data_IF_178728628441
#
_entry.id   IF_178728628441
#
_cell.length_a   1.000
_cell.length_b   1.000
_cell.length_c   1.000
_cell.angle_alpha   90.00
_cell.angle_beta   90.00
_cell.angle_gamma   90.00
#
_symmetry.space_group_name_H-M   'P 1'
#
loop_
_entity.id
_entity.type
_entity.pdbx_description
1 polymer ?
#
# COMPACT_ATOMS: atom_id res chain seq x y z
N UNK A 1 -5.08 -13.19 -3.21
CA UNK A 1 -4.72 -14.45 -3.57
C UNK A 1 -5.93 -15.48 -3.27
N UNK A 2 -6.59 -15.27 -1.84
CA UNK A 2 -7.82 -15.71 -1.48
C UNK A 2 -9.27 -15.33 -2.52
N UNK A 3 -9.45 -14.33 -2.85
CA UNK A 3 -10.32 -13.77 -3.81
C UNK A 3 -10.19 -13.74 -5.57
N UNK A 4 -9.01 -14.19 -5.73
CA UNK A 4 -8.36 -15.01 -7.12
C UNK A 4 -8.65 -16.24 -6.97
N UNK A 5 -8.55 -17.30 -5.73
CA UNK A 5 -8.57 -18.66 -5.84
C UNK A 5 -9.87 -18.87 -6.04
N UNK A 6 -10.95 -17.99 -5.25
CA UNK A 6 -12.49 -18.43 -5.35
C UNK A 6 -12.91 -18.13 -7.07
N UNK A 7 -12.15 -16.76 -7.75
CA UNK A 7 -12.79 -16.87 -9.05
C UNK A 7 -11.85 -17.85 -10.01
N UNK A 8 -11.32 -18.06 -10.14
CA UNK A 8 -10.52 -19.45 -10.78
C UNK A 8 -10.89 -20.51 -10.69
N UNK A 9 -10.70 -21.11 -9.04
CA UNK A 9 -10.85 -22.52 -8.70
C UNK A 9 -12.14 -22.82 -8.63
N UNK A 10 -13.00 -21.53 -8.15
CA UNK A 10 -14.53 -21.66 -7.56
C UNK A 10 -15.61 -21.37 -8.87
N UNK A 11 -15.21 -20.68 -9.98
CA UNK A 11 -15.67 -20.35 -11.03
C UNK A 11 -16.47 -19.40 -10.93
N UNK A 12 -16.47 -18.23 -10.45
CA UNK A 12 -16.69 -17.30 -10.26
C UNK A 12 -16.47 -16.30 -11.00
N UNK A 13 -17.58 -15.28 -11.26
CA UNK A 13 -17.00 -13.80 -12.17
C UNK A 13 -16.19 -12.76 -11.27
N UNK A 14 -15.28 -12.31 -12.01
CA UNK A 14 -14.73 -11.03 -11.65
C UNK A 14 -15.26 -9.92 -10.98
N UNK A 15 -16.42 -9.63 -10.81
CA UNK A 15 -17.24 -8.56 -9.75
C UNK A 15 -17.18 -9.42 -8.54
N UNK A 16 -17.54 -10.45 -8.53
CA UNK A 16 -17.85 -11.08 -7.06
C UNK A 16 -16.47 -11.49 -6.30
N UNK A 17 -15.77 -11.67 -7.37
CA UNK A 17 -14.46 -11.72 -6.68
C UNK A 17 -13.88 -10.39 -6.44
N UNK A 18 -13.79 -9.47 -7.10
CA UNK A 18 -13.94 -7.49 -6.10
C UNK A 18 -14.17 -7.42 -4.99
N UNK A 19 -15.38 -7.86 -4.84
CA UNK A 19 -16.46 -7.66 -3.68
C UNK A 19 -16.26 -8.29 -2.86
N UNK A 20 -15.84 -9.79 -2.93
CA UNK A 20 -15.38 -10.81 -1.58
C UNK A 20 -13.82 -10.20 -1.23
N UNK A 21 -13.24 -9.76 -1.79
CA UNK A 21 -11.82 -8.98 -2.07
C UNK A 21 -12.13 -7.80 -0.20
N UNK A 22 -13.19 -7.21 -0.25
CA UNK A 22 -13.36 -6.08 0.72
C UNK A 22 -13.21 -6.64 2.31
N UNK A 23 -14.36 -7.43 2.61
CA UNK A 23 -14.29 -7.93 3.75
C UNK A 23 -13.59 -8.87 4.04
N UNK A 24 -12.55 -9.52 3.05
CA UNK A 24 -11.51 -10.53 3.42
C UNK A 24 -9.93 -9.35 3.73
N UNK A 25 -10.03 -8.52 2.70
CA UNK A 25 -8.89 -7.56 3.26
C UNK A 25 -9.09 -6.79 4.70
N UNK A 26 -10.30 -6.56 5.21
CA UNK A 26 -10.68 -6.06 6.65
C UNK A 26 -10.65 -6.89 7.62
N UNK A 27 -10.41 -8.28 7.78
CA UNK A 27 -10.21 -9.73 7.83
C UNK A 27 -8.84 -10.05 7.62
N UNK A 28 -8.10 -10.43 6.89
CA UNK A 28 -6.78 -10.31 6.84
C UNK A 28 -6.20 -8.88 7.55
N UNK A 29 -6.62 -7.61 7.47
CA UNK A 29 -5.85 -6.69 8.44
C UNK A 29 -5.94 -6.92 10.02
N UNK A 30 -7.26 -7.15 10.72
CA UNK A 30 -6.97 -7.97 12.11
C UNK A 30 -6.43 -8.99 12.14
N UNK A 31 -6.22 -10.21 11.12
CA UNK A 31 -5.48 -11.05 11.71
C UNK A 31 -3.77 -10.69 11.39
N UNK A 32 -3.50 -9.72 10.57
CA UNK A 32 -2.31 -9.12 10.51
C UNK A 32 -2.24 -8.40 12.21
N UNK A 33 -3.07 -7.71 12.29
CA UNK A 33 -2.78 -6.75 13.72
C UNK A 33 -2.63 -7.83 14.78
N UNK A 34 -3.09 -9.46 14.70
CA UNK A 34 -2.87 -10.04 15.95
C UNK A 34 -1.53 -10.60 15.56
N UNK A 35 -1.30 -11.16 14.30
CA UNK A 35 0.44 -11.58 14.47
C UNK A 35 1.15 -10.71 14.44
N UNK A 36 1.39 -9.41 14.31
CA UNK A 36 2.20 -8.26 15.00
C UNK A 36 2.16 -7.98 16.36
N UNK A 37 1.49 -7.94 16.98
CA UNK A 37 1.42 -7.97 18.41
C UNK A 37 1.98 -9.47 18.82
N UNK A 38 1.55 -10.95 18.21
CA UNK A 38 2.58 -11.80 18.60
C UNK A 38 4.05 -11.56 18.26
N UNK A 39 3.92 -11.04 17.00
CA UNK A 39 5.94 -10.85 16.70
C UNK A 39 6.76 -10.11 18.02
N UNK A 40 6.08 -9.35 18.86
CA UNK A 40 6.63 -8.36 19.79
C UNK A 40 7.34 -9.52 20.86
N UNK A 41 7.23 -10.80 20.81
CA UNK A 41 7.75 -12.09 22.43
C UNK A 41 8.84 -12.21 21.36
N UNK A 42 9.12 -12.17 19.83
CA UNK A 42 10.37 -12.31 19.06
C UNK A 42 11.32 -11.15 19.61
N UNK A 43 11.01 -9.95 19.75
CA UNK A 43 11.37 -8.11 19.84
C UNK A 43 12.30 -8.56 21.40
N UNK A 44 11.43 -9.31 22.23
CA UNK A 44 11.95 -9.86 23.56
C UNK A 44 13.15 -10.55 23.78
N UNK A 45 13.49 -11.92 22.52
CA UNK A 45 14.18 -12.71 22.32
C UNK A 45 14.94 -12.12 21.75
N UNK A 46 15.10 -11.48 20.79
CA UNK A 46 16.30 -10.37 20.41
C UNK A 46 17.32 -9.54 21.40
N UNK A 47 15.87 -8.88 22.40
CA UNK A 47 17.08 -7.88 23.49
C UNK A 47 17.57 -8.83 24.10
N UNK A 48 17.52 -9.92 24.62
CA UNK A 48 18.47 -11.24 25.40
C UNK A 48 19.16 -11.60 25.02
N UNK A 49 19.50 -11.34 23.45
CA UNK A 49 20.45 -12.25 22.50
C UNK A 49 21.47 -11.01 22.14
N UNK A 50 21.18 -9.72 22.19
CA UNK A 50 21.63 -8.83 21.97
C UNK A 50 22.53 -8.40 23.34
N UNK A 51 22.40 -8.69 24.43
CA UNK A 51 22.57 -8.59 25.89
C UNK A 51 23.91 -9.19 25.91
N UNK A 52 23.99 -10.66 25.17
CA UNK A 52 24.78 -11.70 24.91
C UNK A 52 26.01 -11.26 23.92
N UNK A 53 26.09 -10.42 22.96
CA UNK A 53 26.59 -9.87 21.71
C UNK A 53 26.56 -10.43 21.20
N UNK A 54 25.40 -11.44 21.01
CA UNK A 54 25.35 -12.74 20.01
C UNK A 54 24.64 -12.53 18.46
N UNK A 55 25.31 -11.63 17.43
CA UNK A 55 24.25 -11.02 16.18
C UNK A 55 24.15 -12.29 15.17
N UNK A 56 24.81 -13.31 15.48
CA UNK A 56 24.02 -15.00 14.54
C UNK A 56 22.52 -15.28 14.92
N UNK A 57 22.13 -14.98 16.60
CA UNK A 57 21.24 -15.35 17.70
C UNK A 57 19.89 -14.13 16.83
N UNK A 58 20.18 -12.80 16.76
CA UNK A 58 19.36 -12.03 16.40
C UNK A 58 19.08 -11.99 15.04
N UNK A 59 19.98 -12.54 13.69
CA UNK A 59 20.09 -12.72 12.73
C UNK A 59 18.81 -13.90 12.86
N UNK A 60 19.09 -15.11 13.12
CA UNK A 60 18.06 -16.08 13.35
C UNK A 60 16.74 -15.91 13.99
N UNK A 61 16.50 -14.65 14.63
CA UNK A 61 15.18 -14.05 15.58
C UNK A 61 14.52 -13.39 14.41
N UNK A 62 15.91 -12.19 13.86
CA UNK A 62 14.63 -11.39 12.91
C UNK A 62 14.18 -12.55 11.55
N UNK A 63 15.08 -13.58 10.97
CA UNK A 63 14.52 -14.33 9.68
C UNK A 63 13.32 -15.37 10.73
N UNK A 64 13.01 -16.20 11.45
CA UNK A 64 11.74 -16.63 12.21
C UNK A 64 11.10 -15.76 12.29
N UNK A 65 10.90 -14.53 12.67
CA UNK A 65 9.58 -13.49 13.17
C UNK A 65 9.04 -13.38 11.58
N UNK A 66 9.99 -13.08 10.18
CA UNK A 66 9.56 -13.22 8.93
C UNK A 66 8.82 -13.97 8.52
N UNK A 67 9.38 -15.45 8.98
CA UNK A 67 9.02 -16.92 8.57
C UNK A 67 7.49 -16.52 9.17
N UNK A 68 6.95 -16.46 10.39
CA UNK A 68 5.67 -16.12 11.16
C UNK A 68 4.62 -15.01 10.90
N UNK A 69 5.15 -14.29 10.02
CA UNK A 69 4.56 -13.22 8.79
C UNK A 69 4.03 -13.88 7.75
N UNK A 70 5.30 -14.42 6.78
CA UNK A 70 4.96 -15.39 5.72
C UNK A 70 3.61 -16.14 5.53
N UNK A 71 3.39 -16.95 6.87
CA UNK A 71 2.81 -17.85 7.53
C UNK A 71 1.47 -17.37 7.57
N UNK A 72 0.88 -16.43 8.23
CA UNK A 72 -0.38 -15.25 8.34
C UNK A 72 -1.15 -15.57 7.01
N UNK A 73 -0.29 -15.28 5.91
CA UNK A 73 -1.07 -14.55 4.37
C UNK A 73 -0.93 -16.85 4.22
N UNK A 74 -0.16 -17.11 4.20
CA UNK A 74 -0.10 -18.58 3.55
C UNK A 74 -1.05 -19.61 3.84
N UNK A 75 -1.52 -19.55 5.24
CA UNK A 75 -2.42 -20.89 5.84
C UNK A 75 -3.52 -20.21 5.62
N UNK A 76 -4.16 -18.90 5.39
CA UNK A 76 -5.54 -18.47 4.97
C UNK A 76 -5.56 -18.89 3.87
N UNK A 77 -4.73 -18.65 2.81
CA UNK A 77 -4.67 -18.94 1.65
C UNK A 77 -4.87 -20.61 1.43
N UNK A 78 -4.05 -21.46 1.51
CA UNK A 78 -4.05 -22.99 1.91
C UNK A 78 -5.54 -22.99 2.19
N UNK A 79 -5.73 -22.89 2.85
CA UNK A 79 -7.52 -23.41 3.83
C UNK A 79 -8.08 -23.09 2.39
N UNK A 80 -8.27 -21.63 2.16
CA UNK A 80 -9.48 -21.41 0.85
C UNK A 80 -9.24 -22.31 -0.26
N UNK A 81 -8.01 -22.55 -0.36
CA UNK A 81 -7.79 -23.03 -1.99
C UNK A 81 -8.07 -24.90 -1.22
N UNK A 82 -7.83 -25.41 -0.51
CA UNK A 82 -8.58 -26.80 -0.40
C UNK A 82 -10.31 -26.77 -0.02
N UNK A 83 -10.84 -26.09 0.50
CA UNK A 83 -12.08 -25.95 0.90
C UNK A 83 -12.92 -25.35 -0.53
N UNK A 84 -12.07 -24.66 -1.04
CA UNK A 84 -13.22 -23.95 -2.57
C UNK A 84 -14.04 -24.99 -3.39
N UNK A 85 -13.29 -26.29 -3.72
CA UNK A 85 -13.80 -27.35 -4.39
C UNK A 85 -14.93 -28.35 -3.66
N UNK A 86 -15.25 -27.76 -2.47
CA UNK A 86 -16.25 -28.43 -1.73
C UNK A 86 -17.68 -27.84 -2.48
N UNK A 87 -18.86 -28.96 -2.59
CA UNK A 87 -20.17 -28.67 -2.84
C UNK A 87 -20.46 -27.48 -2.11
N UNK A 88 -19.99 -27.63 -1.06
CA UNK A 88 -20.46 -26.62 0.16
C UNK A 88 -20.67 -25.03 -0.41
N UNK A 89 -19.49 -24.63 -0.60
CA UNK A 89 -18.52 -23.28 -0.89
C UNK A 89 -18.96 -23.26 -2.79
N UNK A 90 -19.15 -23.68 -3.42
CA UNK A 90 -19.61 -23.55 -4.87
C UNK A 90 -21.62 -23.46 -4.64
N UNK A 91 -22.49 -24.25 -4.23
CA UNK A 91 -23.88 -23.86 -3.54
C UNK A 91 -24.04 -22.51 -2.78
N UNK A 92 -22.95 -21.96 -2.03
CA UNK A 92 -23.17 -20.92 -1.75
C UNK A 92 -23.14 -19.74 -2.08
N UNK A 93 -22.00 -19.85 -3.19
CA UNK A 93 -21.47 -19.10 -4.07
C UNK A 93 -22.53 -18.73 -5.26
N UNK A 94 -23.02 -19.68 -5.66
CA UNK A 94 -24.06 -19.67 -6.71
C UNK A 94 -25.31 -19.88 -5.99
N UNK A 95 -26.09 -18.99 -4.89
CA UNK A 95 -26.74 -18.70 -4.57
C UNK A 95 -26.64 -17.26 -4.55
N UNK A 96 -25.53 -16.70 -4.52
CA UNK A 96 -25.51 -14.90 -4.86
C UNK A 96 -26.65 -14.34 -6.20
N UNK A 97 -27.41 -13.77 -5.67
CA UNK A 97 -28.35 -13.23 -7.39
C UNK A 97 -27.85 -12.58 -8.32
N UNK A 98 -28.50 -12.89 -9.56
CA UNK A 98 -27.34 -12.00 -10.52
C UNK A 98 -27.44 -10.23 -10.26
N UNK A 99 -29.14 -10.01 -9.44
CA UNK A 99 -28.72 -8.83 -8.89
C UNK A 99 -27.90 -7.83 -8.54
N UNK A 100 -27.23 -8.63 -7.53
CA UNK A 100 -26.42 -8.29 -6.65
C UNK A 100 -25.00 -8.04 -7.03
N UNK A 101 -24.61 -9.41 -7.76
CA UNK A 101 -23.65 -9.48 -8.67
C UNK A 101 -23.68 -8.16 -9.78
N UNK A 102 -24.05 -7.94 -10.06
CA UNK A 102 -24.09 -6.74 -11.13
C UNK A 102 -24.21 -5.50 -10.42
N UNK A 103 -25.19 -5.39 -9.18
CA UNK A 103 -24.89 -3.93 -8.67
C UNK A 103 -23.17 -3.51 -7.79
N UNK A 104 -23.00 -5.08 -7.45
CA UNK A 104 -21.64 -4.98 -7.24
C UNK A 104 -20.60 -4.91 -8.39
N UNK A 105 -20.24 -5.05 -9.59
CA UNK A 105 -19.46 -5.01 -10.78
C UNK A 105 -19.20 -3.30 -11.11
N UNK A 106 -20.56 -3.07 -10.53
CA UNK A 106 -20.84 -0.79 -10.65
C UNK A 106 -20.42 -0.33 -9.24
N UNK A 107 -20.13 -0.93 -8.54
CA UNK A 107 -19.58 -0.52 -7.14
C UNK A 107 -18.02 -0.66 -7.12
N UNK A 108 -17.73 -1.93 -7.80
CA UNK A 108 -16.36 -2.60 -7.89
C UNK A 108 -15.40 -1.34 -8.65
N UNK A 109 -16.03 -0.88 -9.82
CA UNK A 109 -15.72 0.37 -10.43
C UNK A 109 -15.59 1.94 -10.09
N UNK A 110 -17.00 1.89 -8.76
CA UNK A 110 -16.54 3.08 -8.06
C UNK A 110 -15.40 3.34 -7.09
N UNK A 111 -15.28 1.61 -6.21
CA UNK A 111 -14.59 1.68 -5.08
C UNK A 111 -13.03 2.11 -5.63
N UNK A 112 -12.50 2.26 -6.59
CA UNK A 112 -11.11 2.73 -7.42
C UNK A 112 -10.73 3.99 -7.08
N UNK A 113 -11.75 4.50 -6.73
CA UNK A 113 -11.92 6.18 -6.66
C UNK A 113 -11.26 6.43 -5.37
N UNK A 114 -11.90 5.81 -4.26
CA UNK A 114 -10.91 5.45 -3.10
C UNK A 114 -9.40 5.35 -2.82
N UNK A 115 -9.46 4.40 -3.44
CA UNK A 115 -7.43 4.57 -4.16
C UNK A 115 -6.87 5.62 -4.62
N UNK A 116 -7.42 6.26 -5.30
CA UNK A 116 -6.97 7.72 -5.82
C UNK A 116 -6.93 8.73 -4.88
N UNK A 117 -7.93 8.94 -3.98
CA UNK A 117 -7.98 9.96 -3.55
C UNK A 117 -7.23 9.33 -2.13
N UNK A 118 -6.89 8.41 -1.38
CA UNK A 118 -5.90 8.48 -0.38
C UNK A 118 -4.69 8.75 -1.12
N UNK A 119 -4.31 8.05 -1.96
CA UNK A 119 -2.85 8.40 -2.92
C UNK A 119 -2.43 10.35 -3.14
N UNK A 120 -3.60 11.10 -3.55
CA UNK A 120 -3.74 11.85 -3.66
C UNK A 120 -3.75 12.68 -2.28
N UNK A 121 -4.59 12.25 -1.51
CA UNK A 121 -4.13 12.85 -0.19
C UNK A 121 -3.15 12.82 0.45
N UNK A 122 -2.35 11.96 0.62
CA UNK A 122 -0.75 11.87 0.60
C UNK A 122 -0.11 13.31 0.21
N UNK A 123 0.15 13.11 -1.09
CA UNK A 123 0.72 14.15 -1.96
C UNK A 123 -0.06 15.35 -2.10
N UNK A 124 -0.69 15.89 -1.29
CA UNK A 124 -1.42 16.66 -1.50
C UNK A 124 -1.03 18.22 -0.79
N UNK A 125 -0.21 19.06 -1.76
CA UNK A 125 -0.21 20.49 -1.46
C UNK A 125 -0.83 21.27 -1.85
N UNK A 126 -1.57 22.63 -1.28
CA UNK A 126 -2.17 23.27 -1.82
C UNK A 126 -1.66 23.97 -2.81
N UNK A 127 -0.45 24.44 -3.63
CA UNK A 127 -0.43 25.18 -4.57
C UNK A 127 0.54 23.84 -5.57
N UNK A 128 0.17 22.80 -5.71
CA UNK A 128 0.61 21.44 -6.68
C UNK A 128 -0.70 20.98 -7.22
N UNK A 129 -1.85 21.52 -6.58
CA UNK A 129 -3.19 21.30 -7.06
C UNK A 129 -3.50 21.64 -8.83
N UNK A 130 -3.13 22.35 -9.40
CA UNK A 130 -3.30 23.18 -10.69
C UNK A 130 -2.85 22.20 -11.41
N UNK A 131 -1.34 21.47 -11.10
CA UNK A 131 -0.87 20.13 -12.33
C UNK A 131 -1.93 19.24 -11.67
N UNK A 132 -2.25 18.74 -11.06
CA UNK A 132 -3.68 17.70 -11.04
C UNK A 132 -4.68 18.10 -11.29
N UNK A 133 -5.37 19.03 -12.06
CA UNK A 133 -6.30 19.26 -12.36
C UNK A 133 -5.70 19.33 -14.25
N UNK A 134 -4.74 20.19 -14.76
CA UNK A 134 -3.66 19.76 -15.85
C UNK A 134 -3.56 18.51 -16.28
N UNK A 135 -3.21 17.59 -15.80
CA UNK A 135 -3.20 16.48 -15.79
C UNK A 135 -4.82 16.05 -15.63
N UNK A 136 -5.89 16.34 -14.91
CA UNK A 136 -6.83 15.51 -15.10
C UNK A 136 -7.86 15.84 -16.82
N UNK A 137 -7.85 16.95 -16.98
CA UNK A 137 -8.26 17.67 -18.46
C UNK A 137 -7.36 17.33 -19.48
N UNK A 138 -5.70 16.96 -19.63
CA UNK A 138 -5.22 16.28 -20.13
C UNK A 138 -5.58 14.95 -20.72
N UNK A 139 -5.56 13.95 -19.35
CA UNK A 139 -6.49 12.42 -20.01
C UNK A 139 -7.48 12.76 -20.22
N UNK A 140 -8.41 13.41 -19.85
CA UNK A 140 -10.21 13.48 -20.66
C UNK A 140 -9.84 13.85 -22.09
N UNK A 141 -9.26 14.62 -22.96
CA UNK A 141 -9.68 14.60 -24.21
C UNK A 141 -8.05 14.76 -24.97
N UNK A 142 -7.47 13.70 -24.11
CA UNK A 142 -6.17 13.20 -25.05
C UNK A 142 -6.30 11.10 -24.51
N UNK A 143 -5.77 10.77 -25.96
CA UNK A 143 -5.51 9.06 -25.76
C UNK A 143 -4.21 8.38 -25.30
N UNK A 144 -3.87 9.61 -24.20
CA UNK A 144 -2.55 9.48 -24.26
C UNK A 144 -2.07 8.09 -23.22
N UNK A 145 -1.49 7.19 -23.34
CA UNK A 145 -0.89 5.92 -22.12
C UNK A 145 -0.44 6.48 -21.38
N UNK A 146 -0.64 5.67 -20.20
CA UNK A 146 -0.40 5.76 -18.60
C UNK A 146 1.16 5.99 -18.33
N UNK A 147 2.34 5.46 -19.51
CA UNK A 147 3.51 6.06 -19.43
C UNK A 147 3.74 7.24 -19.81
N UNK A 148 3.24 7.24 -20.82
CA UNK A 148 3.55 9.05 -21.40
C UNK A 148 3.10 10.07 -20.73
N UNK A 149 2.06 10.32 -19.91
CA UNK A 149 1.47 11.09 -18.65
C UNK A 149 2.85 11.08 -17.54
N UNK A 150 2.71 9.68 -17.28
CA UNK A 150 4.16 10.11 -16.62
C UNK A 150 5.26 10.37 -16.51
N UNK A 151 5.58 10.70 -18.30
CA UNK A 151 7.01 11.10 -18.39
C UNK A 151 6.73 12.73 -18.90
N UNK A 152 5.65 13.16 -18.99
CA UNK A 152 5.10 14.53 -18.88
C UNK A 152 4.90 15.12 -17.47
N UNK A 153 4.84 14.27 -16.59
CA UNK A 153 4.78 14.65 -15.27
C UNK A 153 5.72 15.02 -14.68
N UNK A 154 7.01 13.94 -15.09
CA UNK A 154 8.36 13.94 -14.64
C UNK A 154 9.05 15.56 -15.41
N UNK A 155 8.86 15.09 -16.52
CA UNK A 155 9.17 16.22 -17.05
C UNK A 155 8.89 17.84 -16.86
N UNK A 156 7.37 18.24 -16.08
CA UNK A 156 6.92 19.08 -15.26
C UNK A 156 7.13 19.27 -14.25
N UNK A 157 7.90 18.18 -13.93
CA UNK A 157 7.97 18.23 -11.97
C UNK A 157 9.66 19.22 -11.84
N UNK A 158 10.46 18.48 -13.43
CA UNK A 158 11.91 18.78 -13.12
C UNK A 158 11.93 20.21 -13.99
N UNK A 159 11.22 20.79 -14.13
CA UNK A 159 10.86 22.21 -14.68
C UNK A 159 10.10 23.13 -13.99
N UNK A 160 9.45 22.95 -12.99
CA UNK A 160 8.87 23.33 -11.57
C UNK A 160 10.21 23.77 -10.67
N UNK A 161 10.83 22.81 -10.30
CA UNK A 161 12.10 22.78 -9.40
C UNK A 161 13.12 23.41 -10.55
N UNK A 162 13.80 23.61 -11.33
CA UNK A 162 14.17 24.22 -11.99
C UNK A 162 14.23 26.05 -12.11
N UNK A 163 12.50 25.94 -11.92
CA UNK A 163 12.40 27.28 -12.60
C UNK A 163 11.40 28.11 -10.73
N UNK A 164 11.55 27.23 -9.86
CA UNK A 164 11.10 27.71 -8.97
C UNK A 164 12.30 28.99 -7.83
N UNK A 165 12.17 29.64 -7.60
CA UNK A 165 13.15 30.54 -6.94
C UNK A 165 13.43 30.11 -5.52
N UNK A 166 12.68 29.52 -5.27
CA UNK A 166 12.75 28.56 -3.61
C UNK A 166 14.12 27.76 -3.57
N UNK A 167 14.67 26.88 -4.86
CA UNK A 167 15.60 25.99 -4.87
C UNK A 167 16.89 26.71 -5.69
N UNK A 168 16.67 27.95 -6.57
CA UNK A 168 17.66 29.11 -6.93
C UNK A 168 18.60 29.91 -6.12
N UNK A 169 17.82 30.05 -4.46
CA UNK A 169 18.51 31.05 -3.44
C UNK A 169 19.83 30.23 -3.46
N UNK A 170 20.61 29.46 -3.50
CA UNK A 170 22.21 28.75 -2.83
C UNK A 170 23.15 29.41 -4.33
N UNK A 171 22.86 29.99 -5.54
CA UNK A 171 24.11 29.94 -6.20
C UNK A 171 24.36 31.51 -6.38
N UNK A 172 23.96 32.72 -5.25
CA UNK A 172 24.59 33.70 -5.41
C UNK A 172 24.19 34.66 -4.32
N UNK A 173 24.56 34.00 -2.98
CA UNK A 173 24.85 34.70 -1.54
C UNK A 173 26.02 34.50 -0.94
N UNK A 174 27.11 34.89 -1.89
CA UNK A 174 28.87 35.07 -0.92
C UNK A 174 28.55 35.96 -0.02
N UNK A 175 28.99 35.88 1.39
CA UNK A 175 29.27 36.45 2.71
C UNK A 175 28.02 37.42 3.13
N UNK A 176 27.88 37.19 4.75
CA UNK A 176 28.95 37.33 5.33
C UNK A 176 28.03 37.03 7.32
N UNK A 177 28.53 36.31 7.96
CA UNK A 177 27.92 36.08 8.86
C UNK A 177 28.67 35.04 10.05
N UNK A 178 29.46 35.38 11.58
CA UNK A 178 30.10 34.43 12.28
C UNK A 178 29.11 33.54 12.85
N UNK A 179 29.09 31.92 12.83
CA UNK A 179 28.21 30.99 13.28
C UNK A 179 28.42 31.38 15.23
N UNK A 180 27.39 31.49 15.59
CA UNK A 180 27.09 31.11 16.84
C UNK A 180 27.14 29.34 17.08
N UNK A 181 27.94 28.91 17.38
CA UNK A 181 27.36 27.35 18.17
C UNK A 181 25.78 27.39 19.28
N UNK A 182 24.84 26.79 19.09
CA UNK A 182 24.06 26.50 19.76
C UNK A 182 23.97 25.52 19.94
N UNK A 183 24.73 24.13 19.87
CA UNK A 183 25.27 22.78 19.86
C UNK A 183 24.97 22.29 21.49
N UNK A 184 24.68 23.25 22.27
CA UNK A 184 25.14 22.21 23.65
C UNK A 184 24.10 22.21 24.60
N UNK A 185 22.84 22.63 24.08
CA UNK A 185 21.50 22.63 25.00
C UNK A 185 20.36 21.98 24.45
N UNK A 186 20.59 20.84 24.12
CA UNK A 186 20.09 19.60 23.80
C UNK A 186 19.68 18.11 25.11
N UNK A 187 20.57 18.25 25.85
CA UNK A 187 20.36 17.51 27.10
C UNK A 187 19.96 17.42 28.43
N UNK A 188 18.80 18.53 28.54
CA UNK A 188 18.32 18.17 29.87
C UNK A 188 16.69 17.81 29.52
#
# INVERSE_FOLDING_TARGET
IISTILVIAGGQSVGAGIALAIPLAAAGQVLTIIVRTITVAFQHAADKAAEKGNLTAISWIHVSALVLQAMRIAIPALIVAVSVGTSVVHNLLNSIPDVVTNGLNIAGGMIVVVGYAMVINMMRAGYLMPFFYLGFVTAAFTDFNLVALGVIGVVMAVLYIQLSPKYNRVAGAAASGPAKNDLDNELD
#
